data_IF_157029201909
#
_entry.id   IF_157029201909
#
_cell.length_a   1.000
_cell.length_b   1.000
_cell.length_c   1.000
_cell.angle_alpha   90.00
_cell.angle_beta   90.00
_cell.angle_gamma   90.00
#
_symmetry.space_group_name_H-M   'P 1'
#
loop_
_entity.id
_entity.type
_entity.pdbx_description
1 polymer ?
#
# COMPACT_ATOMS: atom_id res chain seq x y z
N UNK A 1 -8.96 -13.46 -8.80
CA UNK A 1 -8.21 -11.66 -8.74
C UNK A 1 -9.09 -11.29 -9.36
N UNK A 2 -9.98 -11.49 -10.43
CA UNK A 2 -11.60 -10.34 -10.55
C UNK A 2 -12.24 -9.28 -9.63
N UNK A 3 -12.24 -10.69 -8.52
CA UNK A 3 -13.01 -10.35 -7.11
C UNK A 3 -12.50 -9.64 -6.26
N UNK A 4 -11.51 -8.80 -6.28
CA UNK A 4 -10.42 -8.10 -5.75
C UNK A 4 -10.02 -7.56 -6.11
N UNK A 5 -10.28 -6.47 -7.11
CA UNK A 5 -9.54 -5.26 -7.58
C UNK A 5 -10.54 -4.60 -6.51
N UNK A 6 -9.71 -3.77 -6.02
CA UNK A 6 -10.35 -2.57 -5.36
C UNK A 6 -10.92 -1.39 -5.82
N UNK A 7 -10.88 -1.53 -7.30
CA UNK A 7 -12.07 -0.46 -7.91
C UNK A 7 -12.93 -1.23 -7.61
N UNK A 8 -13.88 -2.15 -7.43
CA UNK A 8 -14.89 -2.57 -6.98
C UNK A 8 -15.09 -2.09 -6.10
N UNK A 9 -14.63 -1.25 -5.33
CA UNK A 9 -15.10 -0.26 -3.95
C UNK A 9 -15.23 0.66 -4.21
N UNK A 10 -15.54 0.99 -5.51
CA UNK A 10 -16.03 2.69 -5.68
C UNK A 10 -17.28 3.19 -5.40
N UNK A 11 -18.32 2.34 -5.39
CA UNK A 11 -19.66 2.62 -4.94
C UNK A 11 -19.34 3.37 -3.46
N UNK A 12 -19.28 1.94 -2.82
CA UNK A 12 -18.69 1.59 -1.18
C UNK A 12 -18.30 2.76 -0.76
N UNK A 13 -17.31 3.42 -1.23
CA UNK A 13 -16.47 4.55 -0.79
C UNK A 13 -17.44 5.69 -0.91
N UNK A 14 -18.08 6.09 -2.23
CA UNK A 14 -18.64 7.28 -2.75
C UNK A 14 -20.07 7.04 -2.00
N UNK A 15 -20.71 6.05 -1.08
CA UNK A 15 -21.83 5.93 -0.91
C UNK A 15 -21.27 6.84 0.88
N UNK A 16 -20.20 6.16 1.36
CA UNK A 16 -19.81 6.74 2.84
C UNK A 16 -18.71 8.11 2.78
N UNK A 17 -19.07 8.97 2.63
CA UNK A 17 -17.94 10.10 2.32
C UNK A 17 -17.29 10.32 3.72
N UNK A 18 -17.68 10.24 4.66
CA UNK A 18 -17.67 10.36 6.30
C UNK A 18 -16.57 8.83 7.26
N UNK A 19 -16.53 8.00 5.84
CA UNK A 19 -15.82 6.72 6.62
C UNK A 19 -14.70 6.67 6.41
N UNK A 20 -13.43 6.39 7.04
CA UNK A 20 -11.96 6.44 6.84
C UNK A 20 -12.00 4.70 6.09
N UNK A 21 -11.43 4.81 4.73
CA UNK A 21 -11.03 3.75 4.31
C UNK A 21 -9.72 3.09 4.01
N UNK A 22 -9.35 2.42 4.50
CA UNK A 22 -7.69 2.10 4.67
C UNK A 22 -7.38 0.55 3.42
N UNK A 23 -6.64 0.72 2.19
CA UNK A 23 -6.66 0.15 1.59
C UNK A 23 -5.25 -0.98 1.98
N UNK A 24 -5.73 -2.43 2.67
CA UNK A 24 -5.04 -3.27 3.20
C UNK A 24 -3.94 -3.94 2.06
N UNK A 25 -2.81 -4.34 2.51
CA UNK A 25 -2.10 -5.73 1.45
C UNK A 25 -1.45 -4.51 0.04
N UNK A 26 -1.71 -3.33 0.20
CA UNK A 26 -1.30 -2.50 -0.81
C UNK A 26 -1.89 -2.63 -2.19
N UNK A 27 -3.36 -3.33 -2.30
CA UNK A 27 -3.81 -4.06 -3.20
C UNK A 27 -3.22 -4.85 -3.94
N UNK A 28 -2.35 -5.51 -3.97
CA UNK A 28 -1.63 -6.29 -4.62
C UNK A 28 -2.59 -7.27 -5.17
N UNK A 29 -2.52 -7.51 -6.95
CA UNK A 29 -1.32 -7.13 -7.49
C UNK A 29 -1.65 -5.64 -8.30
N UNK A 30 -2.81 -5.02 -7.40
CA UNK A 30 -3.87 -3.64 -8.64
C UNK A 30 -3.14 -2.86 -7.41
N UNK A 31 -2.40 -2.47 -7.27
CA UNK A 31 -1.45 -1.04 -6.44
C UNK A 31 -1.76 0.21 -7.32
N UNK A 32 -1.63 0.23 -9.02
CA UNK A 32 -2.03 1.42 -9.88
C UNK A 32 -3.58 1.53 -9.49
N UNK A 33 -4.40 0.51 -8.96
CA UNK A 33 -5.73 0.77 -8.90
C UNK A 33 -6.32 1.63 -7.42
N UNK A 34 -5.54 1.27 -6.57
CA UNK A 34 -5.26 1.63 -5.41
C UNK A 34 -4.81 2.81 -4.63
N UNK A 35 -4.19 3.13 -5.76
CA UNK A 35 -3.17 4.60 -5.80
C UNK A 35 -4.03 5.29 -6.50
N UNK A 36 -4.81 5.44 -7.21
CA UNK A 36 -5.95 5.81 -8.29
C UNK A 36 -6.93 6.11 -7.33
N UNK A 37 -7.76 5.16 -6.39
CA UNK A 37 -8.78 5.55 -5.47
C UNK A 37 -8.55 6.35 -4.49
N UNK A 38 -6.65 6.01 -3.77
CA UNK A 38 -6.52 7.06 -3.22
C UNK A 38 -5.99 8.38 -3.37
N UNK A 39 -6.00 8.98 -4.50
CA UNK A 39 -6.07 9.78 -5.06
C UNK A 39 -6.98 10.38 -5.43
N UNK A 40 -8.22 9.86 -5.84
CA UNK A 40 -9.48 10.74 -6.38
C UNK A 40 -10.64 10.87 -5.07
N UNK A 41 -10.03 9.55 -4.19
CA UNK A 41 -11.28 9.93 -2.91
C UNK A 41 -10.92 10.38 -1.79
N UNK A 42 -11.15 11.33 -0.90
CA UNK A 42 -10.65 12.40 0.06
C UNK A 42 -10.82 11.32 1.38
N UNK A 43 -11.56 10.47 1.35
CA UNK A 43 -11.44 9.71 2.61
C UNK A 43 -10.88 8.05 2.41
N UNK A 44 -9.92 8.07 1.29
CA UNK A 44 -8.94 6.48 1.15
C UNK A 44 -7.89 7.12 1.30
N UNK A 45 -7.37 6.15 2.00
CA UNK A 45 -5.79 5.97 2.47
C UNK A 45 -5.16 4.70 2.55
N UNK A 46 -3.94 4.47 1.61
CA UNK A 46 -3.35 3.33 1.17
C UNK A 46 -2.49 2.71 2.01
N UNK A 47 -2.67 1.64 2.77
CA UNK A 47 -1.48 0.94 3.27
C UNK A 47 -0.24 -0.36 2.80
N UNK A 48 0.40 0.14 2.68
CA UNK A 48 1.74 -0.71 1.73
C UNK A 48 2.72 -2.08 2.66
N UNK A 49 2.82 -1.58 4.50
CA UNK A 49 3.15 -2.31 5.16
C UNK A 49 2.97 -3.71 4.65
N UNK A 50 1.84 -4.31 4.81
CA UNK A 50 1.72 -5.66 5.13
C UNK A 50 2.11 -6.33 4.27
N UNK A 51 2.02 -6.50 2.69
CA UNK A 51 2.35 -7.03 2.20
C UNK A 51 3.71 -6.75 1.78
N UNK A 52 4.73 -6.38 2.24
CA UNK A 52 6.24 -5.97 2.32
C UNK A 52 7.13 -7.33 2.29
N UNK A 53 6.89 -8.18 3.82
CA UNK A 53 7.10 -9.19 3.90
C UNK A 53 6.94 -10.41 3.34
N UNK A 54 6.20 -10.36 2.44
CA UNK A 54 5.26 -11.31 1.53
C UNK A 54 6.44 -11.24 0.36
N UNK A 55 6.89 -10.29 -0.36
CA UNK A 55 7.11 -10.00 -1.56
C UNK A 55 8.99 -10.06 -1.83
N UNK A 56 9.78 -10.38 -2.79
CA UNK A 56 10.88 -9.85 -3.29
C UNK A 56 11.39 -8.28 -2.71
N UNK A 57 12.73 -8.61 -2.72
CA UNK A 57 13.13 -7.23 -3.05
C UNK A 57 12.29 -6.45 -4.27
N UNK A 58 12.97 -6.63 -5.35
CA UNK A 58 12.09 -6.17 -6.59
C UNK A 58 11.09 -6.15 -6.25
N UNK A 59 9.45 -6.66 -6.20
CA UNK A 59 8.87 -6.80 -5.65
C UNK A 59 8.34 -5.58 -4.80
N UNK A 60 8.86 -5.30 -3.52
CA UNK A 60 9.11 -4.24 -2.52
C UNK A 60 9.17 -2.58 -3.20
N UNK A 61 10.60 -2.98 -4.03
CA UNK A 61 10.53 -1.68 -4.82
C UNK A 61 9.49 -1.13 -5.95
N UNK A 62 8.90 -2.49 -6.86
CA UNK A 62 7.84 -2.15 -7.91
C UNK A 62 6.45 -1.99 -6.78
N UNK A 63 6.24 -2.37 -5.41
CA UNK A 63 5.04 -1.93 -5.24
C UNK A 63 5.17 -0.17 -4.59
N UNK A 64 6.56 0.33 -4.29
CA UNK A 64 6.71 1.80 -3.84
C UNK A 64 6.60 2.40 -5.20
N UNK A 65 6.73 2.33 -6.08
CA UNK A 65 7.08 2.71 -7.77
C UNK A 65 5.71 2.70 -7.40
N UNK A 66 5.01 1.93 -7.81
CA UNK A 66 3.33 1.71 -8.33
C UNK A 66 2.60 2.92 -7.55
N UNK A 67 2.98 2.70 -6.11
CA UNK A 67 2.12 3.49 -5.09
C UNK A 67 2.68 4.93 -5.28
N UNK A 68 3.79 5.31 -5.17
CA UNK A 68 4.31 7.14 -5.50
C UNK A 68 4.08 7.36 -7.08
N UNK A 69 3.80 6.20 -7.91
CA UNK A 69 3.35 7.49 -9.00
C UNK A 69 1.76 7.27 -8.83
N UNK A 70 1.07 7.60 -8.10
CA UNK A 70 -0.43 7.53 -8.26
C UNK A 70 -0.64 8.38 -7.36
N UNK A 71 -0.35 7.61 -5.73
CA UNK A 71 -1.16 8.02 -4.07
C UNK A 71 -0.39 9.05 -4.20
N UNK A 72 -1.17 10.13 -3.40
CA UNK A 72 -0.36 11.53 -2.59
C UNK A 72 0.26 11.19 -1.62
N UNK A 73 1.69 11.42 -1.07
CA UNK A 73 2.48 11.19 -0.33
C UNK A 73 1.77 11.03 0.79
N UNK A 74 0.99 12.20 1.13
CA UNK A 74 0.47 12.29 2.81
C UNK A 74 -0.72 11.43 2.97
N UNK A 75 -1.02 10.37 2.07
CA UNK A 75 -1.63 9.43 2.34
C UNK A 75 -1.84 8.03 2.10
N UNK A 76 -0.49 7.91 2.05
CA UNK A 76 0.36 6.67 2.01
C UNK A 76 0.94 6.12 3.69
N UNK A 77 0.41 4.91 4.40
CA UNK A 77 0.81 4.49 5.32
C UNK A 77 1.91 3.24 5.43
N UNK A 78 2.59 3.29 6.36
CA UNK A 78 3.88 1.97 6.42
C UNK A 78 3.45 1.56 7.94
N UNK A 79 3.70 0.02 7.90
CA UNK A 79 3.51 -0.81 8.93
C UNK A 79 4.79 -1.75 8.99
N UNK A 80 5.46 -2.02 9.75
CA UNK A 80 6.36 -3.64 9.56
C UNK A 80 5.73 -4.91 9.14
N UNK A 81 4.51 -4.63 9.61
CA UNK A 81 3.55 -6.47 9.53
C UNK A 81 4.28 -7.38 10.54
N UNK A 82 5.44 -7.04 11.28
CA UNK A 82 6.09 -8.01 12.27
C UNK A 82 5.21 -8.75 12.81
N UNK A 83 5.27 -9.58 13.36
CA UNK A 83 4.76 -10.72 13.77
C UNK A 83 5.21 -11.46 15.13
N UNK A 84 4.96 -12.29 15.43
CA UNK A 84 5.85 -13.08 16.51
C UNK A 84 7.12 -12.92 17.33
N UNK A 85 7.80 -12.13 16.21
CA UNK A 85 9.46 -12.00 16.86
C UNK A 85 10.03 -10.68 16.76
N UNK A 86 10.77 -10.21 17.62
CA UNK A 86 10.62 -8.55 17.53
C UNK A 86 11.97 -8.19 16.23
N UNK A 87 12.23 -9.45 15.65
CA UNK A 87 13.42 -9.50 14.29
C UNK A 87 12.41 -8.97 13.24
N UNK A 88 11.08 -9.38 12.64
CA UNK A 88 10.51 -9.27 11.90
C UNK A 88 9.69 -8.02 11.61
N UNK A 89 9.90 -6.94 13.31
CA UNK A 89 9.30 -5.64 13.14
C UNK A 89 10.34 -4.93 12.64
N UNK A 90 12.20 -5.25 12.87
CA UNK A 90 13.35 -4.47 12.88
C UNK A 90 13.18 -4.52 11.01
N UNK A 91 13.40 -5.78 10.85
CA UNK A 91 13.70 -6.24 9.29
C UNK A 91 12.64 -5.88 8.24
N UNK A 92 11.36 -5.61 8.85
CA UNK A 92 10.06 -5.16 7.90
C UNK A 92 10.60 -3.58 8.08
N UNK A 93 11.22 -2.75 8.69
CA UNK A 93 11.06 -1.38 8.89
C UNK A 93 12.59 -1.36 7.97
N UNK A 94 13.68 -2.48 8.19
CA UNK A 94 14.44 -1.97 7.48
C UNK A 94 14.85 -2.05 6.10
N UNK A 95 13.85 -3.26 5.64
CA UNK A 95 13.97 -3.48 4.21
C UNK A 95 12.91 -2.26 3.61
N UNK A 96 12.09 -2.04 4.01
CA UNK A 96 11.23 -0.93 3.33
C UNK A 96 12.08 0.62 3.24
N UNK A 97 12.81 1.12 4.38
CA UNK A 97 13.73 2.08 3.99
C UNK A 97 14.88 1.63 3.31
N UNK A 98 15.30 0.38 3.13
CA UNK A 98 16.12 0.29 1.57
C UNK A 98 15.59 0.52 0.66
N UNK A 99 14.39 -0.50 0.37
CA UNK A 99 13.64 -0.15 -1.19
C UNK A 99 13.36 1.33 -1.49
N UNK A 100 12.95 2.35 0.12
CA UNK A 100 12.70 3.16 -0.41
C UNK A 100 13.50 4.71 -0.80
N UNK A 101 15.31 4.25 -0.92
CA UNK A 101 16.42 4.25 -0.78
C UNK A 101 16.80 3.96 -1.89
N UNK A 102 16.26 2.82 -3.19
CA UNK A 102 17.01 2.36 -4.05
C UNK A 102 16.82 3.61 -5.17
N UNK A 103 17.92 3.61 -6.10
CA UNK A 103 18.35 4.54 -7.05
C UNK A 103 16.90 4.59 -8.14
N UNK A 104 15.82 3.28 -8.25
CA UNK A 104 15.18 3.19 -8.69
C UNK A 104 14.03 3.62 -8.27
N UNK A 105 13.53 4.51 -7.54
CA UNK A 105 12.55 4.74 -7.07
C UNK A 105 12.80 6.45 -6.69
#
# INVERSE_FOLDING_TARGET
LTRASPADLQPLITAYPRTTFVLLHASYPYMREGGHLTAVYNNVYFAIGEVSPAVSRGGQEELIRQVLELAPTNKIMWSSDGHWWPETHYLGNLRARCALSSEDI
#
